data_IF_249014531162
#
_entry.id   IF_249014531162
#
_cell.length_a   1.000
_cell.length_b   1.000
_cell.length_c   1.000
_cell.angle_alpha   90.00
_cell.angle_beta   90.00
_cell.angle_gamma   90.00
#
_symmetry.space_group_name_H-M   'P 1'
#
loop_
_entity.id
_entity.type
_entity.pdbx_description
1 polymer ?
#
# COMPACT_ATOMS: atom_id res chain seq x y z
N UNK A 1 -35.99 -21.23 -14.87
CA UNK A 1 -36.28 -21.30 -13.60
C UNK A 1 -34.91 -20.93 -12.55
N UNK A 2 -35.43 -19.56 -12.00
CA UNK A 2 -34.71 -18.65 -11.38
C UNK A 2 -34.61 -19.28 -10.01
N UNK A 3 -33.92 -19.11 -9.09
CA UNK A 3 -33.98 -19.12 -7.92
C UNK A 3 -31.81 -18.80 -6.75
N UNK A 4 -32.08 -17.50 -6.44
CA UNK A 4 -31.75 -17.01 -5.21
C UNK A 4 -30.58 -17.54 -4.71
N UNK A 5 -29.46 -16.16 -4.03
CA UNK A 5 -29.55 -15.03 -3.65
C UNK A 5 -28.42 -14.59 -3.36
N UNK A 6 -28.86 -13.12 -3.39
CA UNK A 6 -28.12 -11.57 -3.12
C UNK A 6 -27.36 -11.97 -1.45
N UNK A 7 -25.89 -12.35 -1.38
CA UNK A 7 -25.31 -11.56 -0.25
C UNK A 7 -24.74 -9.74 -0.75
N UNK A 8 -25.88 -8.83 -0.15
CA UNK A 8 -25.10 -7.59 -0.18
C UNK A 8 -24.33 -7.65 0.96
N UNK A 9 -23.48 -7.45 1.49
CA UNK A 9 -22.31 -6.78 2.50
C UNK A 9 -22.18 -5.15 2.40
N UNK A 10 -23.03 -4.44 2.73
CA UNK A 10 -23.77 -3.27 2.75
C UNK A 10 -22.80 -3.02 4.10
N UNK A 11 -21.40 -2.39 4.15
CA UNK A 11 -20.93 -1.61 4.96
C UNK A 11 -21.12 -0.49 5.07
N UNK A 12 -21.96 0.09 5.89
CA UNK A 12 -22.17 1.37 6.37
C UNK A 12 -20.80 2.05 6.85
N UNK A 13 -20.39 2.89 5.83
CA UNK A 13 -19.55 3.70 6.41
C UNK A 13 -20.53 5.67 6.17
N UNK A 14 -21.15 5.00 7.89
CA UNK A 14 -21.57 6.60 7.96
C UNK A 14 -20.85 7.10 8.55
N UNK A 15 -20.25 8.12 8.55
CA UNK A 15 -19.70 9.18 9.41
C UNK A 15 -20.12 10.57 8.60
N UNK A 16 -20.67 11.51 8.85
CA UNK A 16 -20.35 12.72 8.72
C UNK A 16 -20.42 13.29 10.30
N UNK A 17 -20.20 14.69 10.31
CA UNK A 17 -20.08 15.49 9.19
C UNK A 17 -19.57 16.67 9.72
N UNK A 18 -18.91 17.92 9.27
CA UNK A 18 -18.33 19.58 9.22
C UNK A 18 -16.79 19.41 10.00
N UNK A 19 -16.11 19.91 9.84
CA UNK A 19 -15.83 21.14 8.77
C UNK A 19 -14.54 21.09 8.36
N UNK A 20 -14.74 20.68 6.65
CA UNK A 20 -13.31 21.83 5.96
C UNK A 20 -13.22 23.08 5.83
N UNK A 21 -12.89 23.10 6.58
CA UNK A 21 -12.73 25.38 6.67
C UNK A 21 -11.99 25.21 4.92
N UNK A 22 -13.17 25.94 4.40
CA UNK A 22 -12.21 26.22 3.15
C UNK A 22 -11.69 27.31 3.03
N UNK A 23 -10.62 27.54 3.17
CA UNK A 23 -9.18 28.42 3.35
C UNK A 23 -8.21 28.07 1.68
N UNK A 24 -8.85 28.05 0.54
CA UNK A 24 -7.98 29.06 -0.75
C UNK A 24 -6.97 28.61 -1.09
N UNK A 25 -6.39 27.63 -1.36
CA UNK A 25 -5.56 27.25 -1.49
C UNK A 25 -5.13 26.14 -2.15
N UNK A 26 -5.75 25.49 -3.39
CA UNK A 26 -5.78 24.46 -4.00
C UNK A 26 -6.22 23.03 -4.23
N UNK A 27 -6.58 22.52 -3.49
CA UNK A 27 -7.34 21.02 -3.22
C UNK A 27 -8.14 21.23 -2.26
N UNK A 28 -8.96 20.45 -3.05
CA UNK A 28 -10.73 19.93 -2.76
C UNK A 28 -10.53 18.79 -2.25
N UNK A 29 -10.56 18.65 -0.56
CA UNK A 29 -11.01 17.77 0.12
C UNK A 29 -11.66 16.33 0.38
N UNK A 30 -12.85 16.89 -0.39
CA UNK A 30 -13.72 15.56 -0.93
C UNK A 30 -13.53 14.94 -1.92
N UNK A 31 -12.95 15.80 -2.42
CA UNK A 31 -12.35 14.93 -4.34
C UNK A 31 -11.01 14.26 -3.62
N UNK A 32 -10.12 14.74 -2.25
CA UNK A 32 -9.05 13.71 -1.89
C UNK A 32 -9.71 12.64 -1.69
N UNK A 33 -10.51 13.01 -0.04
CA UNK A 33 -11.14 11.53 0.21
C UNK A 33 -11.81 11.15 -0.78
N UNK A 34 -12.87 11.44 -1.47
CA UNK A 34 -13.54 10.07 -2.90
C UNK A 34 -11.82 9.19 -3.44
N UNK A 35 -10.67 9.93 -3.80
CA UNK A 35 -9.63 9.24 -4.39
C UNK A 35 -8.99 8.48 -3.08
N UNK A 36 -8.83 8.75 -1.90
CA UNK A 36 -8.41 7.75 -1.27
C UNK A 36 -9.22 6.23 -1.07
N UNK A 37 -10.26 6.87 -0.92
CA UNK A 37 -11.51 5.59 -0.87
C UNK A 37 -11.07 4.60 -2.40
N UNK A 38 -11.13 5.32 -2.90
CA UNK A 38 -11.15 4.62 -4.38
C UNK A 38 -10.06 4.11 -4.70
N UNK A 39 -8.55 4.30 -4.06
CA UNK A 39 -7.27 4.18 -4.45
C UNK A 39 -7.00 2.71 -2.77
N UNK A 40 -7.59 3.11 -1.81
CA UNK A 40 -8.12 1.33 -1.13
C UNK A 40 -8.86 0.71 -1.77
N UNK A 41 -10.06 0.99 -1.98
CA UNK A 41 -11.19 -0.12 -2.84
C UNK A 41 -9.93 -0.71 -3.67
N UNK A 42 -8.89 -0.11 -4.94
CA UNK A 42 -8.33 -0.64 -5.70
C UNK A 42 -7.16 -1.25 -5.10
N UNK A 43 -6.50 -0.68 -4.26
CA UNK A 43 -5.43 -1.90 -3.51
C UNK A 43 -5.89 -2.90 -2.84
N UNK A 44 -6.75 -3.37 -2.15
CA UNK A 44 -7.77 -3.99 -1.80
C UNK A 44 -8.14 -4.92 -2.59
N UNK A 45 -8.70 -4.71 -3.93
CA UNK A 45 -9.05 -5.61 -4.97
C UNK A 45 -7.82 -6.31 -6.10
N UNK A 46 -6.43 -5.71 -5.81
CA UNK A 46 -5.39 -6.01 -6.34
C UNK A 46 -4.21 -6.10 -5.77
N UNK A 47 -4.11 -6.33 -4.21
CA UNK A 47 -2.88 -6.22 -3.08
C UNK A 47 -1.86 -6.36 -3.39
N UNK A 48 -1.25 -7.10 -4.47
CA UNK A 48 0.15 -7.12 -5.24
C UNK A 48 0.45 -6.31 -6.22
N UNK A 49 -0.62 -5.49 -6.65
CA UNK A 49 -0.33 -4.54 -7.36
C UNK A 49 1.27 -3.04 -6.70
N UNK A 50 1.68 -3.04 -7.26
CA UNK A 50 2.81 -1.56 -7.42
C UNK A 50 2.04 -0.97 -7.27
N UNK A 51 1.37 -0.51 -8.78
CA UNK A 51 0.69 0.94 -8.77
C UNK A 51 -0.67 1.03 -8.02
N UNK A 52 -0.97 -0.13 -7.94
CA UNK A 52 -2.70 0.45 -6.56
C UNK A 52 -1.76 0.88 -5.55
N UNK A 53 -0.86 -0.08 -4.86
CA UNK A 53 -0.21 0.54 -3.58
C UNK A 53 0.27 1.69 -3.55
N UNK A 54 0.98 2.23 -4.65
CA UNK A 54 1.50 3.93 -5.13
C UNK A 54 -0.07 4.82 -4.53
N UNK A 55 -1.35 4.30 -5.71
CA UNK A 55 -2.17 5.00 -5.42
C UNK A 55 -2.77 5.58 -4.48
N UNK A 56 -2.85 4.45 -3.63
CA UNK A 56 -3.17 4.84 -2.16
C UNK A 56 -2.59 5.31 -1.38
N UNK A 57 -0.92 5.14 -1.54
CA UNK A 57 -0.09 5.91 -0.76
C UNK A 57 0.00 7.14 -0.81
N UNK A 58 0.02 7.67 -2.22
CA UNK A 58 -0.16 9.28 -2.98
C UNK A 58 -1.83 9.77 -2.14
N UNK A 59 -2.77 8.78 -2.16
CA UNK A 59 -3.84 9.35 -1.69
C UNK A 59 -4.04 9.86 -0.22
N UNK A 60 -2.95 8.69 0.71
CA UNK A 60 -2.81 9.20 2.00
C UNK A 60 -2.34 10.34 2.47
N UNK A 61 -0.91 10.39 1.71
CA UNK A 61 0.09 11.71 1.60
C UNK A 61 -0.82 12.79 1.23
N UNK A 62 -2.04 13.20 0.28
CA UNK A 62 -2.80 14.37 -0.39
C UNK A 62 -3.67 14.31 0.68
N UNK A 63 -4.30 13.60 1.85
CA UNK A 63 -5.16 13.69 2.56
C UNK A 63 -4.42 14.21 3.95
N UNK A 64 -3.14 13.81 4.11
CA UNK A 64 -2.51 14.21 4.83
C UNK A 64 -2.13 15.66 5.00
N UNK A 65 -1.22 15.67 3.82
CA UNK A 65 0.14 16.98 3.55
C UNK A 65 -0.98 18.25 3.44
N UNK A 66 -2.35 17.82 3.31
CA UNK A 66 -3.66 18.54 2.80
C UNK A 66 -4.72 19.21 3.96
N UNK A 67 -3.90 18.49 5.35
CA UNK A 67 -4.91 18.54 6.38
C UNK A 67 -6.43 18.24 6.68
N UNK A 68 -6.91 16.88 5.58
CA UNK A 68 -8.13 17.12 5.12
C UNK A 68 -8.73 15.89 5.93
N UNK A 69 -8.39 15.84 6.77
CA UNK A 69 -8.79 15.52 7.97
C UNK A 69 -8.68 16.32 9.37
N UNK A 70 -8.80 17.67 9.37
CA UNK A 70 -9.00 18.61 10.25
C UNK A 70 -7.75 18.65 10.97
N UNK A 71 -8.15 19.06 12.73
CA UNK A 71 -7.20 18.62 13.74
C UNK A 71 -7.57 17.49 14.48
N UNK A 72 -8.32 16.51 13.89
CA UNK A 72 -8.14 15.09 14.94
C UNK A 72 -6.98 14.15 14.76
N UNK A 73 -6.13 14.53 15.23
CA UNK A 73 -5.21 14.03 16.14
C UNK A 73 -5.40 12.26 16.05
N UNK A 74 -6.85 11.34 16.21
CA UNK A 74 -6.70 10.01 16.32
C UNK A 74 -7.05 9.63 14.61
N UNK A 75 -7.68 10.82 13.92
CA UNK A 75 -7.60 10.37 12.57
C UNK A 75 -6.19 10.29 11.92
N UNK A 76 -5.58 11.57 11.99
CA UNK A 76 -4.24 12.00 11.12
C UNK A 76 -3.14 10.22 11.65
N UNK A 77 -3.12 10.29 12.78
CA UNK A 77 -2.27 9.02 12.86
C UNK A 77 -3.14 8.01 12.39
N UNK A 78 -3.88 7.24 12.91
CA UNK A 78 -4.34 6.13 11.58
C UNK A 78 -3.73 6.58 10.13
N UNK A 79 -4.09 7.39 9.80
CA UNK A 79 -3.38 7.76 8.20
C UNK A 79 -2.17 7.79 8.07
N UNK A 80 -1.40 8.20 9.05
CA UNK A 80 -0.17 7.78 9.26
C UNK A 80 0.34 6.54 9.35
N UNK A 81 -0.04 5.64 10.36
CA UNK A 81 0.07 4.46 10.69
C UNK A 81 -0.27 3.58 9.18
N UNK A 82 -1.08 3.85 8.33
CA UNK A 82 -1.56 3.01 7.58
C UNK A 82 -0.44 3.09 6.07
N UNK A 83 0.06 4.83 6.43
CA UNK A 83 1.25 5.16 5.48
C UNK A 83 2.30 4.16 5.65
N UNK A 84 2.76 4.00 6.73
CA UNK A 84 4.03 3.41 7.40
C UNK A 84 3.72 1.83 6.86
N UNK A 85 2.72 1.31 7.29
CA UNK A 85 2.46 -0.40 7.16
C UNK A 85 2.60 -0.56 5.41
N UNK A 86 2.10 0.40 4.30
CA UNK A 86 2.22 0.16 3.02
C UNK A 86 4.01 0.35 2.66
N UNK A 87 4.49 1.35 3.40
CA UNK A 87 5.71 1.60 3.39
C UNK A 87 6.04 1.92 1.97
N UNK A 88 7.37 1.78 1.08
CA UNK A 88 7.63 2.18 -0.26
C UNK A 88 6.67 1.22 -1.30
N UNK A 89 5.90 0.90 -1.07
CA UNK A 89 4.78 0.29 -1.89
C UNK A 89 5.73 -0.68 -3.03
N UNK A 90 6.58 -1.56 -2.39
CA UNK A 90 7.79 -2.30 -2.86
C UNK A 90 7.06 -3.58 -2.74
N UNK A 91 6.73 -4.73 -3.39
CA UNK A 91 5.92 -5.80 -2.64
C UNK A 91 6.91 -7.21 -2.59
N UNK A 92 7.09 -7.51 -1.01
CA UNK A 92 7.81 -8.50 -1.01
C UNK A 92 7.08 -9.98 -1.17
N UNK A 93 7.40 -10.90 -2.48
CA UNK A 93 6.96 -11.81 -3.07
C UNK A 93 6.31 -11.97 -4.76
N UNK A 94 6.72 -10.73 -5.42
CA UNK A 94 6.60 -10.44 -6.34
C UNK A 94 7.70 -10.28 -7.27
N UNK A 95 8.69 -9.61 -6.58
CA UNK A 95 10.31 -9.55 -7.47
C UNK A 95 10.73 -10.55 -6.63
N UNK A 96 11.21 -11.93 -7.38
CA UNK A 96 11.54 -13.07 -7.19
C UNK A 96 12.75 -13.04 -8.28
N UNK A 97 13.88 -12.36 -8.04
CA UNK A 97 14.98 -13.11 -9.13
C UNK A 97 15.63 -14.39 -9.10
N UNK A 98 16.21 -14.76 -10.24
CA UNK A 98 17.03 -15.70 -10.32
C UNK A 98 18.51 -15.31 -10.35
N UNK A 99 18.69 -15.39 -8.72
CA UNK A 99 20.19 -15.18 -8.86
C UNK A 99 21.24 -16.37 -9.00
N UNK A 100 22.42 -15.79 -9.89
CA UNK A 100 23.66 -17.23 -9.65
C UNK A 100 24.43 -16.45 -8.58
N UNK A 101 24.86 -17.30 -8.50
CA UNK A 101 26.29 -17.41 -7.19
C UNK A 101 27.10 -18.84 -7.61
N UNK A 102 28.14 -18.25 -7.78
CA UNK A 102 29.19 -19.45 -8.00
C UNK A 102 28.64 -20.80 -9.16
N UNK A 103 28.17 -20.60 -10.43
CA UNK A 103 27.10 -21.12 -11.04
C UNK A 103 26.15 -22.03 -10.52
N UNK A 104 25.48 -21.50 -9.28
CA UNK A 104 24.32 -22.00 -8.80
C UNK A 104 23.25 -21.13 -8.77
N UNK A 105 21.82 -20.98 -9.89
CA UNK A 105 21.10 -20.01 -9.81
C UNK A 105 20.00 -20.63 -8.69
N UNK A 106 19.76 -19.99 -7.82
CA UNK A 106 18.66 -19.89 -7.11
C UNK A 106 17.39 -19.03 -6.66
N UNK A 107 16.48 -18.50 -6.90
CA UNK A 107 15.57 -17.96 -6.52
C UNK A 107 15.23 -16.95 -5.10
N UNK A 108 15.37 -15.78 -5.36
CA UNK A 108 15.88 -14.96 -4.32
C UNK A 108 14.65 -13.72 -4.21
N UNK A 109 13.73 -14.25 -3.37
CA UNK A 109 12.82 -12.81 -2.76
C UNK A 109 12.69 -11.76 -2.15
N UNK A 110 12.65 -10.52 -2.44
CA UNK A 110 12.10 -9.61 -1.56
C UNK A 110 11.48 -10.31 0.04
N UNK A 111 11.67 -10.32 1.22
CA UNK A 111 11.03 -10.38 2.05
C UNK A 111 10.03 -9.23 2.63
N UNK A 112 8.70 -8.99 3.52
CA UNK A 112 7.76 -8.20 4.55
C UNK A 112 9.09 -7.57 4.85
N UNK A 113 10.13 -7.54 5.60
CA UNK A 113 10.99 -6.99 6.49
C UNK A 113 11.99 -6.02 5.45
N UNK A 114 12.04 -6.08 4.49
CA UNK A 114 13.15 -5.77 3.46
C UNK A 114 14.15 -6.60 3.02
N UNK A 115 14.18 -7.72 3.99
CA UNK A 115 15.59 -8.97 3.47
C UNK A 115 15.17 -10.07 2.10
N UNK A 116 16.24 -10.20 2.12
CA UNK A 116 16.25 -10.99 1.14
C UNK A 116 15.84 -12.87 1.60
N UNK A 117 14.72 -13.51 0.80
CA UNK A 117 14.13 -15.13 1.31
C UNK A 117 14.51 -15.80 -0.11
N UNK A 118 15.12 -17.24 0.24
CA UNK A 118 15.52 -18.08 -0.03
C UNK A 118 14.87 -19.38 0.12
N UNK A 119 14.51 -19.88 -0.08
CA UNK A 119 12.90 -21.12 -0.04
C UNK A 119 12.18 -20.66 1.14
N UNK A 120 11.81 -19.25 1.34
CA UNK A 120 10.75 -18.81 2.09
C UNK A 120 11.54 -18.19 3.65
N UNK A 121 13.53 -18.96 3.74
CA UNK A 121 14.11 -18.73 4.88
C UNK A 121 14.42 -16.87 4.88
N UNK A 122 14.33 -16.45 5.41
CA UNK A 122 15.04 -14.94 6.04
C UNK A 122 16.07 -15.19 6.20
N UNK A 123 16.96 -14.45 5.06
CA UNK A 123 18.56 -14.97 5.46
C UNK A 123 19.12 -13.61 5.93
N UNK A 124 18.92 -12.38 6.72
CA UNK A 124 18.82 -11.85 7.13
C UNK A 124 19.82 -10.69 6.43
N UNK A 125 19.92 -10.08 5.27
CA UNK A 125 21.03 -9.64 4.02
C UNK A 125 19.39 -9.05 3.84
N UNK A 126 19.96 -7.42 3.82
CA UNK A 126 18.67 -6.63 3.04
C UNK A 126 18.26 -6.94 1.41
N UNK A 127 17.46 -6.82 0.67
CA UNK A 127 17.24 -7.65 -0.62
C UNK A 127 18.33 -6.93 -1.78
N UNK A 128 18.24 -5.66 -1.62
CA UNK A 128 19.06 -4.44 -2.43
C UNK A 128 20.28 -5.08 -2.50
N UNK A 129 21.12 -5.14 -1.21
CA UNK A 129 22.36 -5.52 -1.07
C UNK A 129 22.58 -6.70 -1.49
N UNK A 130 21.85 -7.84 -1.55
CA UNK A 130 21.84 -9.34 -2.22
C UNK A 130 22.40 -9.28 -3.78
N UNK A 131 21.41 -8.69 -4.39
CA UNK A 131 21.31 -8.34 -5.54
C UNK A 131 22.73 -7.77 -6.47
N UNK A 132 23.31 -6.68 -5.34
CA UNK A 132 24.28 -6.11 -5.73
C UNK A 132 25.49 -7.02 -5.56
N UNK A 133 25.23 -8.06 -4.91
CA UNK A 133 26.56 -8.83 -4.55
C UNK A 133 26.14 -10.58 -5.53
N UNK A 134 25.54 -10.50 -6.48
CA UNK A 134 24.58 -11.96 -6.92
C UNK A 134 24.57 -11.65 -8.70
N UNK A 135 24.78 -12.49 -9.45
CA UNK A 135 24.14 -12.29 -10.37
C UNK A 135 22.39 -12.01 -10.92
N UNK A 136 21.70 -11.21 -10.84
CA UNK A 136 20.20 -11.30 -10.44
C UNK A 136 19.94 -11.34 -11.86
N UNK A 137 18.99 -12.03 -12.53
CA UNK A 137 18.00 -11.63 -13.53
C UNK A 137 16.72 -11.37 -13.19
#
# INVERSE_FOLDING_TARGET
MMRKLMYMATCLLVFGFTACKSDDDGINCEEANTMLSEAQNAYRSNIESTDACNAYRMALETVINNGCSGDDEEVINTLRQELAQLGDCTFSGRTCLVCTNSGIATVVCRGENGNAFIDDRDIGIPFARYIELSNCE
#
